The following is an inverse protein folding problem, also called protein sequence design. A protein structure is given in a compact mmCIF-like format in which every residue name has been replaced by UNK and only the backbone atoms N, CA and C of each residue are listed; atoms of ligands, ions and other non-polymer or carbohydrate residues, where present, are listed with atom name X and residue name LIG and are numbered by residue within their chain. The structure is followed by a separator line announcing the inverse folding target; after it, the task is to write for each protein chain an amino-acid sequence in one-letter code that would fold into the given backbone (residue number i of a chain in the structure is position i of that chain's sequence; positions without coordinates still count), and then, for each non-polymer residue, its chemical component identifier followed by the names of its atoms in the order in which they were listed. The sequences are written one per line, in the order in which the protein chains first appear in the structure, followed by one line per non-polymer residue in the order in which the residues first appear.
data_IF_389073070867
#
_entry.id   IF_389073070867
#
_cell.length_a   1.000
_cell.length_b   1.000
_cell.length_c   1.000
_cell.angle_alpha   90.00
_cell.angle_beta   90.00
_cell.angle_gamma   90.00
#
_symmetry.space_group_name_H-M   'P 1'
#
loop_
_entity.id
_entity.type
_entity.pdbx_description
1 polymer ?
#
# COMPACT_ATOMS: atom_id res chain seq x y z
N UNK A 1 -7.96 -27.83 -29.01
CA UNK A 1 -8.69 -29.11 -29.31
C UNK A 1 -9.42 -29.58 -27.97
N UNK A 2 -10.53 -30.15 -28.06
CA UNK A 2 -11.19 -30.63 -27.16
C UNK A 2 -12.25 -31.50 -27.71
N UNK A 3 -12.31 -32.93 -26.68
CA UNK A 3 -13.43 -33.76 -27.11
C UNK A 3 -15.15 -32.88 -26.82
N UNK A 4 -15.87 -33.34 -26.99
CA UNK A 4 -17.21 -32.98 -27.59
C UNK A 4 -17.60 -32.45 -26.27
N UNK A 5 -17.42 -33.10 -24.73
CA UNK A 5 -18.40 -32.68 -23.81
C UNK A 5 -17.24 -31.75 -23.17
N UNK A 6 -16.05 -31.48 -23.09
CA UNK A 6 -15.10 -30.06 -22.88
C UNK A 6 -15.42 -28.97 -23.44
N UNK A 7 -15.07 -29.85 -25.20
CA UNK A 7 -15.50 -28.63 -26.31
C UNK A 7 -16.69 -27.84 -26.21
N UNK A 8 -18.00 -28.54 -25.70
CA UNK A 8 -19.11 -27.65 -25.00
C UNK A 8 -19.39 -26.87 -24.09
N UNK A 9 -18.45 -26.91 -22.99
CA UNK A 9 -17.88 -26.30 -21.67
C UNK A 9 -16.82 -24.92 -22.32
N UNK A 10 -16.21 -25.28 -23.55
CA UNK A 10 -15.47 -24.11 -23.62
C UNK A 10 -16.30 -23.22 -24.54
N UNK A 11 -17.01 -23.55 -25.27
CA UNK A 11 -17.80 -23.01 -26.28
C UNK A 11 -18.95 -21.96 -25.49
N UNK A 12 -19.38 -22.49 -24.43
CA UNK A 12 -20.33 -21.86 -23.55
C UNK A 12 -19.27 -20.72 -23.12
N UNK A 13 -17.67 -20.71 -22.25
CA UNK A 13 -17.34 -19.27 -22.16
C UNK A 13 -17.02 -18.82 -23.62
N UNK A 14 -17.66 -18.93 -24.73
CA UNK A 14 -17.46 -18.14 -25.74
C UNK A 14 -16.07 -18.12 -26.36
N UNK A 15 -15.40 -19.31 -25.99
CA UNK A 15 -14.35 -19.27 -26.74
C UNK A 15 -14.23 -20.47 -27.83
N UNK A 16 -13.20 -20.15 -28.92
CA UNK A 16 -13.02 -20.83 -30.55
C UNK A 16 -12.36 -22.07 -30.00
N UNK A 17 -12.61 -23.48 -29.85
CA UNK A 17 -12.31 -24.82 -29.71
C UNK A 17 -13.12 -25.80 -31.26
N UNK A 18 -12.04 -26.42 -31.28
CA UNK A 18 -11.72 -27.59 -32.14
C UNK A 18 -12.17 -28.70 -31.99
N UNK A 19 -13.22 -29.74 -31.73
CA UNK A 19 -14.13 -31.04 -31.62
C UNK A 19 -12.91 -31.93 -31.92
N UNK A 20 -12.79 -32.89 -31.62
CA UNK A 20 -11.68 -34.18 -31.61
C UNK A 20 -12.38 -35.33 -31.61
N UNK A 21 -12.13 -36.09 -32.09
CA UNK A 21 -12.97 -37.47 -31.93
C UNK A 21 -12.27 -38.41 -30.92
N UNK A 22 -13.22 -39.27 -29.93
CA UNK A 22 -12.30 -40.16 -29.03
C UNK A 22 -11.53 -40.68 -29.87
N UNK A 23 -11.04 -42.13 -29.14
CA UNK A 23 -10.26 -42.87 -29.93
C UNK A 23 -11.23 -44.30 -30.11
N UNK A 24 -12.13 -44.29 -29.89
CA UNK A 24 -12.61 -45.58 -30.33
C UNK A 24 -14.20 -45.03 -31.31
N UNK A 25 -14.30 -43.48 -31.26
CA UNK A 25 -15.29 -43.17 -32.34
C UNK A 25 -15.09 -42.95 -33.41
N UNK A 26 -13.97 -43.00 -33.80
CA UNK A 26 -13.23 -42.50 -35.31
C UNK A 26 -11.44 -43.03 -35.04
N UNK A 27 -11.15 -43.86 -35.99
CA UNK A 27 -10.22 -44.70 -35.91
C UNK A 27 -9.11 -44.00 -36.83
N UNK A 28 -9.40 -43.32 -37.85
CA UNK A 28 -8.49 -42.36 -38.97
C UNK A 28 -8.26 -40.70 -38.09
N UNK A 29 -9.15 -40.49 -37.81
CA UNK A 29 -9.72 -38.96 -37.15
C UNK A 29 -10.04 -39.00 -35.91
N UNK A 30 -8.83 -39.22 -34.64
CA UNK A 30 -8.83 -39.22 -33.49
C UNK A 30 -7.75 -38.43 -32.50
N UNK A 31 -8.33 -38.46 -30.97
CA UNK A 31 -7.03 -37.98 -30.25
C UNK A 31 -5.75 -38.19 -30.43
N UNK A 32 -5.17 -39.76 -31.17
CA UNK A 32 -3.82 -40.12 -31.46
C UNK A 32 -3.56 -39.59 -32.44
N UNK A 33 -4.47 -39.44 -33.33
CA UNK A 33 -3.77 -39.07 -34.60
C UNK A 33 -3.45 -37.49 -35.00
N UNK A 34 -4.10 -37.07 -33.68
CA UNK A 34 -4.15 -35.53 -33.69
C UNK A 34 -2.59 -35.17 -33.29
N UNK A 35 -2.53 -35.96 -31.75
CA UNK A 35 -0.85 -36.00 -31.43
C UNK A 35 0.10 -35.72 -33.04
N UNK A 36 0.11 -37.00 -33.34
CA UNK A 36 1.05 -37.17 -34.57
C UNK A 36 1.35 -35.98 -35.50
N UNK A 37 0.34 -35.02 -35.73
CA UNK A 37 -0.10 -33.84 -36.43
C UNK A 37 1.13 -32.86 -35.88
N UNK A 38 1.80 -33.19 -35.08
CA UNK A 38 2.85 -31.84 -34.30
C UNK A 38 2.47 -30.48 -34.14
N UNK A 39 0.93 -30.33 -34.00
CA UNK A 39 0.06 -28.96 -33.91
C UNK A 39 -0.52 -29.22 -32.54
N UNK A 40 0.33 -30.19 -31.46
CA UNK A 40 -0.38 -30.16 -30.01
C UNK A 40 0.96 -29.77 -29.06
N UNK A 41 1.18 -28.51 -28.51
CA UNK A 41 2.02 -28.28 -27.51
C UNK A 41 2.00 -29.16 -26.07
N UNK A 42 1.04 -28.64 -25.51
CA UNK A 42 0.35 -29.67 -24.20
C UNK A 42 -0.94 -30.22 -24.74
N UNK A 43 -0.77 -31.36 -23.45
CA UNK A 43 -2.17 -31.98 -23.17
C UNK A 43 -2.53 -32.00 -22.24
N UNK A 44 -3.70 -31.38 -22.16
CA UNK A 44 -3.79 -31.60 -20.16
C UNK A 44 -5.36 -32.62 -20.10
N UNK A 45 -4.84 -33.80 -19.45
CA UNK A 45 -5.94 -35.10 -19.28
C UNK A 45 -5.83 -35.11 -17.83
N UNK A 46 -6.55 -34.83 -17.01
CA UNK A 46 -7.30 -35.34 -15.81
C UNK A 46 -7.92 -36.38 -15.51
N UNK A 47 -6.96 -37.56 -14.28
CA UNK A 47 -7.50 -38.35 -14.64
C UNK A 47 -8.86 -38.89 -13.88
N UNK A 48 -9.87 -39.59 -14.62
CA UNK A 48 -10.89 -40.08 -14.46
C UNK A 48 -10.90 -41.14 -13.02
N UNK A 49 -11.58 -41.33 -12.03
CA UNK A 49 -11.68 -41.94 -11.21
C UNK A 49 -11.62 -43.48 -11.97
N UNK A 50 -10.60 -44.45 -11.21
CA UNK A 50 -10.54 -45.90 -11.60
C UNK A 50 -8.76 -46.17 -12.77
N UNK A 51 -8.61 -47.33 -12.57
CA UNK A 51 -7.35 -47.69 -13.25
C UNK A 51 -7.69 -48.83 -14.29
N UNK A 52 -8.44 -48.15 -15.12
CA UNK A 52 -8.63 -49.02 -16.49
C UNK A 52 -7.55 -48.76 -17.60
N UNK A 53 -6.40 -49.70 -17.88
CA UNK A 53 -5.16 -49.39 -18.90
C UNK A 53 -5.81 -49.10 -20.30
N UNK A 54 -6.49 -49.05 -20.55
CA UNK A 54 -7.58 -49.32 -21.82
C UNK A 54 -8.55 -47.66 -22.08
N UNK A 55 -8.43 -46.84 -21.05
CA UNK A 55 -9.04 -46.17 -20.83
C UNK A 55 -8.42 -44.97 -21.98
N UNK A 56 -9.13 -44.50 -22.87
CA UNK A 56 -8.55 -43.04 -23.76
C UNK A 56 -7.85 -42.32 -23.14
N UNK A 57 -7.66 -41.47 -22.47
CA UNK A 57 -7.03 -40.98 -21.55
C UNK A 57 -5.55 -41.60 -20.84
N UNK A 58 -5.61 -43.49 -20.84
CA UNK A 58 -3.86 -43.88 -20.35
C UNK A 58 -3.54 -43.94 -22.04
N UNK A 59 -4.07 -43.90 -23.23
CA UNK A 59 -3.83 -44.19 -24.19
C UNK A 59 -3.00 -42.75 -24.71
N UNK A 60 -3.65 -42.16 -24.66
CA UNK A 60 -3.26 -40.68 -25.29
C UNK A 60 -1.99 -40.64 -24.34
N UNK A 61 -2.07 -40.01 -22.90
CA UNK A 61 -1.01 -39.63 -22.43
C UNK A 61 0.32 -40.53 -22.46
N UNK A 62 0.27 -41.89 -22.77
CA UNK A 62 1.26 -42.48 -23.27
C UNK A 62 1.74 -42.22 -24.28
N UNK A 63 0.66 -41.80 -25.67
CA UNK A 63 1.13 -41.93 -26.80
C UNK A 63 1.75 -40.25 -26.89
N UNK A 64 1.27 -38.92 -25.93
CA UNK A 64 1.88 -38.18 -25.76
C UNK A 64 3.69 -38.11 -25.62
N UNK A 65 3.37 -39.06 -24.16
CA UNK A 65 4.88 -39.00 -24.24
C UNK A 65 5.75 -39.70 -24.79
N UNK A 66 5.49 -40.54 -25.78
CA UNK A 66 6.01 -41.52 -26.96
C UNK A 66 6.36 -40.18 -28.04
N UNK A 67 5.92 -38.69 -28.06
CA UNK A 67 5.85 -37.89 -28.84
C UNK A 67 6.54 -36.63 -28.31
N UNK A 68 7.60 -36.73 -27.19
CA UNK A 68 7.42 -35.67 -26.42
C UNK A 68 6.84 -34.50 -25.97
N UNK A 69 5.59 -34.78 -26.28
CA UNK A 69 4.24 -33.55 -25.69
C UNK A 69 3.90 -33.46 -24.68
N UNK A 70 4.28 -32.60 -23.64
CA UNK A 70 4.48 -32.67 -22.19
C UNK A 70 2.90 -32.80 -21.97
N UNK A 71 2.49 -33.44 -20.92
CA UNK A 71 0.88 -34.15 -20.14
C UNK A 71 0.89 -33.92 -18.80
N UNK A 72 -0.49 -32.53 -18.66
CA UNK A 72 -0.56 -32.55 -17.41
C UNK A 72 -1.62 -33.08 -16.74
N UNK A 73 -1.43 -33.72 -15.89
CA UNK A 73 -2.59 -34.87 -15.25
C UNK A 73 -3.16 -34.22 -14.01
N UNK A 74 -2.70 -33.21 -13.79
CA UNK A 74 -3.69 -32.44 -12.43
C UNK A 74 -4.09 -31.09 -13.20
N UNK A 75 -5.61 -30.29 -12.48
CA UNK A 75 -5.91 -29.13 -12.93
C UNK A 75 -4.95 -27.51 -12.71
N UNK A 76 -4.86 -28.07 -10.92
CA UNK A 76 -3.42 -27.08 -10.66
C UNK A 76 -2.14 -26.30 -11.17
N UNK A 77 -1.33 -27.84 -11.26
CA UNK A 77 -0.42 -27.86 -12.60
C UNK A 77 -0.85 -27.23 -14.03
N UNK A 78 -2.04 -27.54 -14.47
CA UNK A 78 -2.48 -26.71 -15.89
C UNK A 78 -2.97 -24.97 -15.48
N UNK A 79 -3.52 -24.61 -14.33
CA UNK A 79 -3.70 -23.58 -13.95
C UNK A 79 -2.35 -22.81 -13.79
N UNK A 80 -1.48 -23.37 -12.85
CA UNK A 80 0.15 -22.57 -12.75
C UNK A 80 0.71 -22.46 -14.03
N UNK A 81 0.27 -23.63 -14.97
CA UNK A 81 0.84 -22.81 -16.52
C UNK A 81 0.65 -22.17 -17.23
N UNK A 82 -0.95 -22.20 -17.33
CA UNK A 82 -1.69 -20.46 -17.70
C UNK A 82 -1.54 -19.67 -17.18
N UNK A 83 -0.90 -19.42 -15.87
CA UNK A 83 -0.53 -18.18 -14.81
C UNK A 83 0.85 -18.09 -15.70
N UNK A 84 1.64 -18.78 -15.51
CA UNK A 84 3.15 -18.65 -16.25
C UNK A 84 2.94 -18.09 -17.47
N UNK A 85 2.27 -18.76 -18.48
CA UNK A 85 1.83 -18.05 -20.04
C UNK A 85 1.53 -16.83 -19.84
N UNK A 86 0.66 -16.48 -19.01
CA UNK A 86 -0.21 -15.17 -18.97
C UNK A 86 1.05 -14.09 -18.44
N UNK A 87 2.24 -14.55 -17.41
CA UNK A 87 3.17 -13.52 -16.66
C UNK A 87 4.34 -12.95 -17.67
N UNK A 88 3.88 -13.01 -19.01
CA UNK A 88 5.34 -12.66 -19.63
C UNK A 88 6.09 -13.00 -19.34
N UNK A 89 6.76 -13.85 -18.35
CA UNK A 89 7.76 -14.37 -18.20
C UNK A 89 8.75 -15.34 -19.58
N UNK A 90 9.95 -14.75 -19.95
CA UNK A 90 10.56 -15.78 -20.88
C UNK A 90 12.00 -16.19 -20.28
N UNK A 91 12.58 -17.13 -21.17
CA UNK A 91 14.23 -17.37 -20.84
C UNK A 91 15.19 -16.35 -21.19
N UNK A 92 14.19 -15.13 -21.41
CA UNK A 92 16.15 -13.67 -21.24
C UNK A 92 15.50 -13.03 -20.29
N UNK A 93 13.94 -13.32 -19.59
CA UNK A 93 13.60 -11.95 -18.34
C UNK A 93 13.67 -13.18 -17.41
N UNK A 94 13.73 -13.98 -17.12
CA UNK A 94 13.83 -15.11 -16.41
C UNK A 94 15.21 -15.47 -15.87
N UNK A 95 15.46 -15.02 -14.38
CA UNK A 95 16.76 -16.12 -14.04
C UNK A 95 16.91 -16.86 -13.53
N UNK A 96 17.59 -17.81 -13.84
CA UNK A 96 17.53 -19.02 -13.73
C UNK A 96 18.50 -19.42 -12.06
N UNK A 97 17.62 -19.61 -10.98
CA UNK A 97 18.74 -20.01 -9.92
C UNK A 97 18.50 -21.43 -9.66
N UNK A 98 19.87 -22.15 -9.21
CA UNK A 98 20.33 -23.46 -9.18
C UNK A 98 20.09 -23.32 -7.58
N UNK A 99 18.87 -24.55 -7.61
CA UNK A 99 18.14 -24.66 -6.23
C UNK A 99 19.20 -25.33 -5.11
N UNK A 100 20.28 -25.99 -5.69
CA UNK A 100 21.26 -26.06 -4.98
C UNK A 100 21.62 -25.44 -4.36
N UNK A 101 22.70 -24.08 -5.16
CA UNK A 101 23.18 -22.80 -4.59
C UNK A 101 22.60 -22.12 -3.61
N UNK A 102 20.80 -22.20 -3.74
CA UNK A 102 19.91 -21.53 -2.59
C UNK A 102 20.32 -22.29 -1.74
N UNK A 103 20.57 -23.50 -1.59
CA UNK A 103 20.58 -24.06 0.07
C UNK A 103 22.11 -23.83 0.50
N UNK A 104 23.19 -23.39 -0.37
CA UNK A 104 24.32 -23.20 0.55
C UNK A 104 24.86 -21.48 0.78
N UNK A 105 23.80 -20.95 0.32
CA UNK A 105 23.88 -19.01 1.03
C UNK A 105 22.20 -18.49 1.01
N UNK A 106 22.28 -19.15 2.00
CA UNK A 106 21.32 -18.04 2.97
C UNK A 106 21.71 -16.47 3.27
N UNK A 107 20.98 -15.62 2.08
CA UNK A 107 21.67 -14.30 2.39
C UNK A 107 20.78 -13.43 3.69
N UNK A 108 21.67 -13.05 4.40
CA UNK A 108 21.19 -12.62 5.47
C UNK A 108 21.02 -11.25 5.36
N UNK A 109 19.96 -10.71 5.78
CA UNK A 109 19.13 -9.51 5.35
C UNK A 109 19.33 -8.23 6.78
N UNK A 110 20.03 -7.40 7.20
CA UNK A 110 20.12 -6.49 7.97
C UNK A 110 18.90 -5.84 8.31
N UNK A 111 17.93 -5.49 9.11
CA UNK A 111 16.67 -4.33 9.14
C UNK A 111 17.48 -3.93 10.99
N UNK A 112 16.66 -2.30 10.67
CA UNK A 112 15.52 -1.40 11.33
C UNK A 112 14.08 -1.98 12.12
N UNK A 113 14.13 -2.48 12.89
CA UNK A 113 12.84 -2.29 13.03
C UNK A 113 12.38 -0.59 13.89
N UNK A 114 11.10 0.15 13.65
CA UNK A 114 11.18 1.47 14.09
C UNK A 114 9.84 1.52 13.87
N UNK A 115 8.72 2.45 14.74
CA UNK A 115 8.09 3.21 15.00
C UNK A 115 7.83 4.53 14.46
N UNK A 116 6.98 4.96 14.47
CA UNK A 116 6.27 6.30 14.51
C UNK A 116 4.96 6.66 15.10
N UNK A 117 4.54 6.98 15.94
CA UNK A 117 3.03 7.18 16.41
C UNK A 117 1.96 5.94 16.54
N UNK A 118 2.68 4.77 16.52
CA UNK A 118 2.00 3.28 16.86
C UNK A 118 1.65 2.79 15.60
N UNK A 119 2.80 3.14 14.09
CA UNK A 119 2.89 2.81 13.09
C UNK A 119 3.70 2.46 12.54
N UNK A 120 4.22 1.13 12.61
CA UNK A 120 5.90 0.13 12.57
C UNK A 120 6.32 0.26 11.30
N UNK A 121 7.73 -0.19 11.07
CA UNK A 121 8.16 -0.29 10.06
C UNK A 121 9.35 -1.11 9.76
N UNK A 122 9.38 -1.94 8.86
CA UNK A 122 10.81 -2.78 8.61
C UNK A 122 11.84 -2.02 7.95
N UNK A 123 12.85 -1.17 8.15
CA UNK A 123 13.92 -0.51 7.55
C UNK A 123 14.78 -1.41 6.99
N UNK A 124 15.35 -1.17 5.92
CA UNK A 124 16.40 -1.98 5.05
C UNK A 124 16.77 -1.08 4.45
N UNK A 125 18.24 -0.93 4.73
CA UNK A 125 19.65 -0.09 4.09
C UNK A 125 19.72 -0.93 2.44
N UNK A 126 18.85 -0.96 1.68
CA UNK A 126 19.26 -1.36 0.45
C UNK A 126 20.14 -0.40 -0.53
N UNK A 127 21.15 0.48 0.05
CA UNK A 127 22.36 0.44 -0.66
C UNK A 127 23.80 -0.16 -0.26
N UNK A 128 23.38 -0.82 1.09
CA UNK A 128 24.64 -1.58 1.57
C UNK A 128 23.91 -3.37 1.47
N UNK A 129 23.26 -3.64 0.87
CA UNK A 129 22.52 -4.82 0.59
C UNK A 129 21.10 -5.09 -0.43
N UNK A 130 21.65 -5.97 -1.28
CA UNK A 130 20.78 -6.48 -2.24
C UNK A 130 19.17 -6.52 -1.90
N UNK A 131 18.01 -6.20 -2.31
CA UNK A 131 17.01 -7.01 -1.90
C UNK A 131 16.28 -6.76 -3.53
N UNK A 132 16.16 -8.53 -4.19
CA UNK A 132 16.01 -8.74 -4.87
C UNK A 132 14.13 -9.08 -5.57
N UNK A 133 13.80 -9.07 -4.69
CA UNK A 133 12.04 -9.06 -4.48
C UNK A 133 11.23 -8.58 -3.70
N UNK A 134 11.62 -7.03 -4.14
CA UNK A 134 11.05 -5.98 -2.19
C UNK A 134 9.27 -6.04 -2.02
N UNK A 135 8.64 -6.80 -2.69
CA UNK A 135 7.44 -6.60 -2.91
C UNK A 135 6.71 -8.18 -1.88
N UNK A 136 7.29 -9.27 -2.70
CA UNK A 136 6.89 -10.30 -2.03
C UNK A 136 7.83 -10.55 -0.52
N UNK A 137 9.19 -9.57 -0.67
CA UNK A 137 9.94 -9.61 1.05
C UNK A 137 8.98 -9.12 1.92
N UNK A 138 8.02 -7.88 1.57
CA UNK A 138 7.27 -7.15 2.68
C UNK A 138 5.81 -8.35 2.50
N UNK A 139 5.44 -9.06 1.83
CA UNK A 139 4.17 -9.71 2.37
C UNK A 139 4.90 -10.54 3.28
N UNK A 140 5.97 -10.78 2.98
CA UNK A 140 6.74 -11.74 4.15
C UNK A 140 7.10 -11.66 5.39
N UNK A 141 7.54 -10.09 5.67
CA UNK A 141 8.23 -9.62 6.85
C UNK A 141 7.38 -8.82 7.00
N UNK A 142 6.58 -8.45 6.72
CA UNK A 142 5.33 -7.74 7.61
C UNK A 142 3.94 -8.31 8.03
N UNK A 143 4.71 -9.68 7.64
CA UNK A 143 3.11 -10.87 8.02
C UNK A 143 3.40 -11.11 10.47
N UNK A 144 2.86 -10.46 11.18
CA UNK A 144 2.75 -10.40 12.03
C UNK A 144 3.24 -11.77 13.15
N UNK A 145 2.54 -12.89 12.52
CA UNK A 145 2.52 -13.95 13.36
C UNK A 145 3.35 -15.16 13.21
N UNK A 146 4.35 -15.05 11.66
CA UNK A 146 4.99 -15.73 11.27
C UNK A 146 6.89 -15.39 11.24
N UNK A 147 6.61 -13.90 10.68
CA UNK A 147 7.70 -13.17 10.77
C UNK A 147 8.28 -11.86 11.91
N UNK A 148 8.70 -11.04 11.46
CA UNK A 148 9.05 -10.24 12.15
C UNK A 148 7.80 -8.84 12.01
N UNK A 149 6.92 -8.84 11.31
CA UNK A 149 5.38 -8.01 11.12
C UNK A 149 5.48 -6.96 11.48
N UNK A 150 5.16 -5.93 10.62
CA UNK A 150 5.22 -4.13 10.44
C UNK A 150 3.82 -3.96 9.59
N UNK A 151 3.59 -2.52 9.73
CA UNK A 151 2.51 -2.16 8.70
C UNK A 151 3.12 -2.22 7.50
N UNK A 152 4.78 -1.94 7.14
CA UNK A 152 5.02 -1.94 5.91
C UNK A 152 6.41 -2.10 6.11
N UNK A 153 7.08 -2.61 4.79
CA UNK A 153 7.99 -3.05 4.37
C UNK A 153 8.94 -1.09 3.89
N UNK A 154 10.10 -0.69 4.66
CA UNK A 154 10.38 0.15 3.90
C UNK A 154 11.80 0.34 3.30
N UNK A 155 12.82 0.18 2.21
CA UNK A 155 13.62 0.46 1.70
C UNK A 155 14.34 1.65 1.30
N UNK A 156 15.58 2.31 1.56
CA UNK A 156 16.42 3.35 1.96
C UNK A 156 17.38 3.36 1.07
N UNK A 157 17.08 4.16 0.24
CA UNK A 157 18.62 3.99 -1.30
C UNK A 157 18.65 5.30 -1.76
N UNK A 158 19.73 5.21 -3.06
CA UNK A 158 20.78 6.54 -3.26
C UNK A 158 19.37 7.19 -3.81
N UNK A 159 19.76 8.49 -3.58
CA UNK A 159 18.91 9.42 -4.48
C UNK A 159 20.25 10.28 -5.45
N UNK A 160 19.77 10.86 -6.77
CA UNK A 160 20.31 11.65 -7.08
C UNK A 160 20.21 12.92 -7.16
N UNK A 161 19.18 13.99 -6.30
CA UNK A 161 18.31 14.84 -6.21
C UNK A 161 18.22 15.01 -4.39
N UNK A 162 18.48 14.31 -3.69
CA UNK A 162 18.15 14.36 -2.11
C UNK A 162 19.29 13.57 -1.69
N UNK A 163 19.48 13.56 0.17
CA UNK A 163 20.44 12.58 0.76
C UNK A 163 19.60 11.06 0.93
N UNK A 164 18.93 10.96 0.21
CA UNK A 164 18.43 9.30 0.36
C UNK A 164 16.99 9.43 -0.73
N UNK A 165 16.52 7.70 -0.94
CA UNK A 165 15.37 7.57 -1.49
C UNK A 165 15.01 6.71 -0.95
N UNK A 166 13.66 6.74 -0.25
CA UNK A 166 12.74 5.82 0.66
C UNK A 166 11.44 5.44 -0.52
N UNK A 167 11.70 3.92 -0.60
CA UNK A 167 11.24 3.13 -1.70
C UNK A 167 9.73 2.26 0.03
N UNK A 168 8.98 2.26 -0.45
CA UNK A 168 8.09 2.02 0.66
C UNK A 168 6.70 0.46 -0.03
N UNK A 169 6.60 -0.47 0.67
CA UNK A 169 5.62 -1.15 0.62
C UNK A 169 4.65 -1.64 1.67
N UNK A 170 3.45 -1.64 1.05
CA UNK A 170 2.32 -2.25 2.10
C UNK A 170 2.54 -3.90 2.61
N UNK A 171 1.92 -4.12 3.10
CA UNK A 171 1.53 -5.70 3.83
C UNK A 171 1.18 -6.71 2.51
N UNK A 172 0.39 -6.21 2.10
CA UNK A 172 0.25 -6.89 0.70
C UNK A 172 1.35 -6.67 -0.40
N UNK A 173 2.56 -6.02 -0.56
CA UNK A 173 3.66 -5.80 -1.48
C UNK A 173 3.30 -5.14 -2.29
N UNK A 174 2.10 -4.15 -2.52
CA UNK A 174 2.06 -3.26 -3.32
C UNK A 174 2.68 -1.94 -2.69
N UNK A 175 3.48 -1.46 -3.74
CA UNK A 175 4.40 0.05 -3.33
C UNK A 175 3.03 1.10 -3.41
N UNK A 176 3.56 1.56 -2.22
CA UNK A 176 2.78 2.98 -1.65
C UNK A 176 3.85 4.54 -2.29
N UNK A 177 3.08 5.39 -2.31
CA UNK A 177 3.68 6.74 -2.96
C UNK A 177 4.69 7.24 -2.17
N UNK A 178 3.66 7.70 -0.56
CA UNK A 178 4.50 8.15 0.20
C UNK A 178 3.80 7.71 1.50
N UNK A 179 4.61 7.72 2.79
CA UNK A 179 3.65 7.88 4.10
C UNK A 179 4.60 8.70 5.37
N UNK A 180 3.68 9.36 5.43
CA UNK A 180 4.24 10.64 6.75
C UNK A 180 5.09 10.10 7.93
N UNK A 181 4.42 8.85 8.37
CA UNK A 181 4.82 8.12 9.19
C UNK A 181 6.63 7.44 9.14
N UNK A 182 6.57 6.87 7.77
CA UNK A 182 7.75 5.92 7.23
C UNK A 182 9.02 7.19 7.12
N UNK A 183 8.43 8.29 6.54
CA UNK A 183 9.53 9.24 6.06
C UNK A 183 10.40 9.69 7.48
N UNK A 184 9.90 9.90 8.34
CA UNK A 184 9.91 10.33 9.88
C UNK A 184 10.93 9.55 10.33
N UNK A 185 10.60 7.73 10.28
CA UNK A 185 11.80 7.14 10.64
C UNK A 185 12.94 6.12 9.52
N UNK A 186 12.93 7.03 8.73
CA UNK A 186 13.68 6.97 7.54
C UNK A 186 14.78 8.45 7.93
N UNK A 187 14.21 9.55 8.24
CA UNK A 187 15.05 10.45 8.56
C UNK A 187 16.10 10.57 9.61
N UNK A 188 15.20 9.85 10.94
CA UNK A 188 15.63 9.69 11.79
C UNK A 188 17.30 8.44 12.01
N UNK A 189 16.58 7.24 10.97
CA UNK A 189 17.89 6.16 10.82
C UNK A 189 19.46 7.20 10.21
N UNK A 190 18.86 7.95 9.01
CA UNK A 190 19.73 8.46 8.11
C UNK A 190 20.99 9.28 9.13
N UNK A 191 20.23 10.39 9.97
CA UNK A 191 21.01 10.84 11.28
C UNK A 191 21.06 10.21 12.23
N UNK A 192 20.99 9.60 12.89
CA UNK A 192 21.12 8.64 14.10
C UNK A 192 22.57 7.59 13.21
N UNK A 193 22.17 6.96 12.35
CA UNK A 193 23.89 6.29 11.81
C UNK A 193 24.53 7.16 11.00
N UNK A 194 24.25 8.25 10.70
CA UNK A 194 25.86 9.50 10.28
C UNK A 194 25.53 9.03 8.45
N UNK A 195 24.22 8.72 7.91
CA UNK A 195 24.21 8.26 6.58
C UNK A 195 24.53 9.35 5.21
N UNK A 196 25.41 9.09 4.80
CA UNK A 196 26.05 10.25 3.70
C UNK A 196 26.65 11.50 4.42
N UNK A 197 27.15 11.52 5.60
CA UNK A 197 27.24 12.82 6.57
C UNK A 197 26.59 13.46 6.77
N UNK A 198 25.20 12.79 6.76
CA UNK A 198 24.22 13.97 7.46
C UNK A 198 24.29 14.31 8.64
N UNK A 199 25.08 13.98 9.63
CA UNK A 199 25.51 14.83 11.21
C UNK A 199 26.50 15.56 10.74
N UNK A 200 27.25 15.17 9.89
CA UNK A 200 28.29 16.07 10.03
C UNK A 200 28.28 17.62 9.46
N UNK A 201 26.52 17.68 8.55
CA UNK A 201 26.28 19.12 7.82
C UNK A 201 26.16 19.95 8.79
N UNK A 202 26.90 20.84 9.17
CA UNK A 202 26.13 21.86 9.69
C UNK A 202 26.80 22.05 11.49
N UNK A 203 26.54 22.69 12.33
CA UNK A 203 26.77 22.76 13.79
C UNK A 203 26.59 21.58 14.44
N UNK A 204 26.89 20.89 15.21
CA UNK A 204 26.93 19.72 15.82
C UNK A 204 26.05 20.48 17.03
N UNK A 205 26.35 21.14 17.79
CA UNK A 205 26.15 22.20 19.17
C UNK A 205 24.51 22.73 18.67
N UNK A 206 23.94 22.93 17.66
CA UNK A 206 22.49 23.22 16.93
C UNK A 206 21.67 22.48 17.52
N UNK A 207 20.36 22.66 18.03
CA UNK A 207 18.87 21.91 18.54
C UNK A 207 18.54 21.13 17.44
N UNK A 208 18.66 21.49 15.94
CA UNK A 208 17.84 21.13 14.81
C UNK A 208 19.25 21.04 13.69
N UNK A 209 18.88 19.87 12.91
CA UNK A 209 19.45 19.29 11.85
C UNK A 209 18.24 19.57 10.34
N UNK A 210 18.76 19.55 9.47
CA UNK A 210 17.59 19.49 8.20
C UNK A 210 18.48 18.33 6.94
N UNK A 211 17.49 18.03 6.24
CA UNK A 211 17.85 17.20 5.23
C UNK A 211 16.58 17.04 4.63
N UNK A 212 16.77 15.90 3.14
CA UNK A 212 16.11 15.72 2.28
C UNK A 212 15.34 14.51 1.57
N UNK A 213 14.34 14.05 1.36
CA UNK A 213 14.53 12.32 1.04
C UNK A 213 13.48 12.70 -0.11
N UNK A 214 14.06 11.74 -1.19
CA UNK A 214 13.08 11.44 -2.48
C UNK A 214 12.30 10.81 -2.19
N UNK A 215 10.72 10.45 -3.03
CA UNK A 215 9.52 9.61 -2.64
C UNK A 215 9.27 9.61 -3.77
N UNK A 216 8.50 8.39 -4.52
CA UNK A 216 7.50 8.44 -5.71
C UNK A 216 6.51 9.86 -5.70
N UNK A 217 6.24 10.35 -5.22
CA UNK A 217 5.63 11.56 -4.70
C UNK A 217 6.23 12.59 -4.60
N UNK A 218 7.74 12.94 -4.65
CA UNK A 218 9.13 14.13 -5.23
C UNK A 218 9.64 13.98 -3.74
N UNK A 219 10.62 14.93 -3.69
CA UNK A 219 11.43 15.42 -2.94
C UNK A 219 10.91 16.11 -1.97
N UNK A 220 11.09 15.37 -0.01
CA UNK A 220 10.53 16.46 1.04
C UNK A 220 11.80 16.92 1.70
N UNK A 221 11.73 18.18 2.20
CA UNK A 221 12.01 18.69 3.28
C UNK A 221 12.23 18.17 4.27
N UNK A 222 12.90 18.28 5.51
CA UNK A 222 12.61 17.76 6.68
C UNK A 222 13.72 18.44 7.50
N UNK A 223 13.01 18.68 8.92
CA UNK A 223 13.85 19.28 9.79
C UNK A 223 13.57 18.27 11.05
N UNK A 224 14.77 17.85 11.51
CA UNK A 224 15.15 16.84 12.54
C UNK A 224 15.65 18.29 14.04
N UNK A 225 14.73 17.18 15.00
CA UNK A 225 15.06 18.00 16.66
C UNK A 225 15.83 16.89 17.44
N UNK A 226 17.06 17.79 17.93
CA UNK A 226 17.89 17.02 18.38
C UNK A 226 17.88 16.69 19.95
N UNK A 227 17.44 15.52 20.83
CA UNK A 227 18.00 15.29 22.19
C UNK A 227 19.05 14.25 21.89
N UNK A 228 20.42 14.80 23.03
CA UNK A 228 21.06 14.20 23.42
C UNK A 228 21.87 13.20 21.86
N UNK A 229 22.24 14.18 21.35
CA UNK A 229 22.68 13.87 19.48
C UNK A 229 22.09 12.89 19.06
N UNK A 230 20.90 12.46 19.59
CA UNK A 230 20.20 11.83 18.67
C UNK A 230 18.78 12.48 17.53
N UNK A 231 18.40 11.90 16.75
CA UNK A 231 16.13 12.65 16.77
C UNK A 231 15.40 12.25 17.55
N UNK A 232 14.77 13.29 18.09
CA UNK A 232 13.88 12.88 19.30
C UNK A 232 12.08 13.09 18.08
N UNK A 233 12.56 14.25 17.15
CA UNK A 233 11.40 14.42 16.29
C UNK A 233 11.84 14.73 15.32
N UNK A 234 10.76 15.09 14.10
CA UNK A 234 10.78 15.54 12.52
C UNK A 234 10.36 15.88 12.42
N UNK A 235 10.28 17.01 11.82
CA UNK A 235 8.85 17.60 10.98
C UNK A 235 9.43 17.89 9.49
N UNK A 236 8.07 17.12 8.71
CA UNK A 236 8.08 17.29 7.42
C UNK A 236 7.10 18.16 6.58
N UNK A 237 7.64 18.75 5.55
CA UNK A 237 6.53 19.56 5.06
C UNK A 237 5.66 18.36 4.17
N UNK A 238 4.69 18.68 4.15
CA UNK A 238 3.76 17.86 3.49
C UNK A 238 2.90 18.11 2.16
N UNK A 239 3.35 19.38 2.03
CA UNK A 239 2.96 20.66 0.71
C UNK A 239 1.69 20.98 0.95
N UNK A 240 1.08 21.59 -0.13
CA UNK A 240 0.23 22.34 -0.19
C UNK A 240 -0.92 21.33 -0.06
N UNK A 241 -2.46 21.77 0.64
CA UNK A 241 -3.41 20.42 0.49
C UNK A 241 -4.57 21.12 -0.93
N UNK A 242 -5.30 20.12 -0.91
CA UNK A 242 -6.26 20.62 -2.18
C UNK A 242 -7.40 20.33 -1.44
N UNK A 243 -8.39 21.53 -2.12
CA UNK A 243 -9.62 21.49 -1.66
C UNK A 243 -10.69 21.84 -2.24
N UNK A 244 -10.79 21.63 -4.02
CA UNK A 244 -11.39 21.59 -4.78
C UNK A 244 -12.01 19.82 -5.29
N UNK A 245 -13.14 19.60 -5.24
CA UNK A 245 -14.04 18.67 -5.44
C UNK A 245 -14.13 17.97 -6.74
N UNK A 246 -13.16 18.34 -7.61
CA UNK A 246 -12.25 17.57 -8.71
C UNK A 246 -11.12 16.88 -8.15
N UNK A 247 -10.15 17.08 -7.59
CA UNK A 247 -8.97 17.05 -6.56
C UNK A 247 -9.58 15.90 -5.68
N UNK A 248 -10.75 16.36 -4.95
CA UNK A 248 -11.14 15.08 -3.81
C UNK A 248 -11.82 13.53 -4.22
N UNK A 249 -12.03 13.55 -5.50
CA UNK A 249 -13.34 12.68 -6.28
C UNK A 249 -14.40 12.60 -5.14
N UNK A 250 -15.36 13.84 -5.07
CA UNK A 250 -16.45 14.01 -4.10
C UNK A 250 -17.52 14.46 -5.04
N UNK A 251 -18.72 14.09 -5.13
CA UNK A 251 -20.12 14.47 -5.75
C UNK A 251 -20.56 15.87 -4.75
N UNK A 252 -20.16 15.93 -3.67
CA UNK A 252 -20.08 17.12 -2.79
C UNK A 252 -19.87 18.61 -3.13
N UNK A 253 -20.63 19.83 -2.94
CA UNK A 253 -20.53 20.89 -3.39
C UNK A 253 -20.45 21.73 -2.17
N UNK A 254 -19.78 22.80 -2.58
CA UNK A 254 -19.31 24.04 -1.83
C UNK A 254 -21.17 24.51 -1.22
N UNK A 255 -21.02 24.91 0.26
CA UNK A 255 -22.40 25.22 0.84
C UNK A 255 -21.84 26.97 1.19
N UNK A 256 -23.32 27.98 0.42
CA UNK A 256 -22.33 29.54 0.97
C UNK A 256 -22.15 29.07 2.40
N UNK A 257 -20.68 29.91 3.16
CA UNK A 257 -20.57 29.83 4.55
C UNK A 257 -21.26 31.56 5.00
N UNK A 258 -21.96 31.35 5.78
CA UNK A 258 -22.59 33.01 6.68
C UNK A 258 -21.49 33.48 7.39
N UNK A 259 -20.01 32.72 7.58
CA UNK A 259 -19.07 33.71 8.06
C UNK A 259 -18.21 34.75 7.57
N UNK A 260 -18.58 35.69 7.12
CA UNK A 260 -18.28 36.84 6.47
C UNK A 260 -17.06 36.63 6.41
N UNK A 261 -15.72 37.02 7.84
CA UNK A 261 -14.44 37.15 8.13
C UNK A 261 -13.63 35.68 8.14
N UNK A 262 -14.16 35.30 8.07
CA UNK A 262 -13.11 33.99 7.66
C UNK A 262 -13.31 33.20 5.84
N UNK A 263 -14.70 33.45 5.14
CA UNK A 263 -14.83 33.48 3.97
C UNK A 263 -13.92 33.94 2.87
N UNK A 264 -13.45 35.04 3.19
CA UNK A 264 -12.41 35.69 2.45
C UNK A 264 -10.91 34.89 2.96
N UNK A 265 -10.66 34.16 3.15
CA UNK A 265 -9.58 33.59 3.22
C UNK A 265 -9.88 32.09 2.83
N UNK A 266 -11.17 31.28 2.37
CA UNK A 266 -11.07 30.13 2.14
C UNK A 266 -10.99 30.09 0.87
N UNK A 267 -10.31 28.89 -0.06
CA UNK A 267 -10.69 28.84 -1.60
C UNK A 267 -11.79 28.40 -1.75
N UNK A 268 -12.26 29.33 -2.73
CA UNK A 268 -13.88 29.52 -3.09
C UNK A 268 -14.27 28.15 -3.60
N UNK A 269 -13.75 26.95 -3.63
CA UNK A 269 -14.62 25.47 -3.90
C UNK A 269 -14.19 24.71 -3.06
N UNK A 270 -13.98 25.20 -1.68
CA UNK A 270 -13.54 24.16 -0.62
C UNK A 270 -14.96 23.53 -0.73
N UNK A 271 -14.73 22.52 0.04
CA UNK A 271 -16.44 21.19 0.57
C UNK A 271 -15.90 21.61 2.64
N UNK A 272 -16.49 22.63 3.28
CA UNK A 272 -16.28 23.53 4.50
C UNK A 272 -17.74 23.06 5.12
N UNK A 273 -17.75 22.13 6.20
CA UNK A 273 -19.19 22.00 6.72
C UNK A 273 -20.10 21.64 6.15
N UNK A 274 -20.27 20.62 5.50
CA UNK A 274 -20.98 20.37 4.21
C UNK A 274 -21.81 19.49 4.30
N UNK A 275 -23.31 19.29 4.97
CA UNK A 275 -24.15 18.01 5.01
C UNK A 275 -24.14 17.08 4.27
N UNK A 276 -23.50 16.16 4.96
CA UNK A 276 -23.48 14.39 4.71
C UNK A 276 -24.57 13.52 5.22
N UNK A 277 -25.27 12.36 4.42
CA UNK A 277 -26.03 11.95 5.13
C UNK A 277 -25.42 10.30 5.05
N UNK A 278 -25.11 9.51 5.95
CA UNK A 278 -24.28 8.54 6.64
C UNK A 278 -25.25 7.70 7.35
N UNK A 279 -25.87 6.57 6.74
CA UNK A 279 -27.02 5.68 7.54
C UNK A 279 -28.03 6.35 8.23
N UNK A 280 -29.00 7.45 7.34
CA UNK A 280 -29.99 8.26 7.96
C UNK A 280 -29.83 9.17 9.07
N UNK A 281 -28.14 9.65 9.01
CA UNK A 281 -27.81 10.38 9.96
C UNK A 281 -26.93 11.28 9.08
N UNK A 282 -27.56 12.85 9.67
CA UNK A 282 -27.26 13.86 8.92
C UNK A 282 -25.34 14.35 9.51
N UNK A 283 -24.49 14.52 8.83
CA UNK A 283 -23.20 15.00 9.86
C UNK A 283 -22.86 16.35 8.86
N UNK A 284 -22.21 17.00 9.35
CA UNK A 284 -21.18 18.02 8.82
C UNK A 284 -19.89 17.66 8.55
N UNK A 285 -19.60 18.13 7.00
CA UNK A 285 -18.20 17.55 6.65
C UNK A 285 -17.31 18.41 6.21
N UNK A 286 -16.24 18.29 6.56
CA UNK A 286 -14.95 19.50 5.54
C UNK A 286 -14.50 18.05 4.94
N UNK A 287 -14.03 18.56 3.87
CA UNK A 287 -13.20 17.73 2.82
C UNK A 287 -12.14 18.19 2.60
N UNK A 288 -11.26 17.69 2.21
CA UNK A 288 -9.34 17.85 1.63
C UNK A 288 -8.74 16.75 1.13
N UNK A 289 -7.61 16.85 0.35
CA UNK A 289 -6.55 15.91 0.19
C UNK A 289 -5.21 16.61 0.41
N UNK A 290 -4.51 16.06 1.50
CA UNK A 290 -3.41 16.01 2.02
C UNK A 290 -2.75 14.62 1.16
N UNK A 291 -2.52 14.75 -0.36
CA UNK A 291 -2.07 13.64 -1.02
C UNK A 291 -2.83 12.44 -0.78
N UNK A 292 -3.56 12.22 -0.38
CA UNK A 292 -4.62 11.38 -0.08
C UNK A 292 -6.05 11.97 0.60
N UNK A 293 -6.97 11.56 -0.09
CA UNK A 293 -8.49 12.66 0.11
C UNK A 293 -8.86 12.15 1.51
N UNK A 294 -9.74 12.88 2.54
CA UNK A 294 -9.97 12.88 3.78
C UNK A 294 -11.21 13.49 3.95
N UNK A 295 -12.24 13.02 4.70
CA UNK A 295 -13.56 13.21 5.13
C UNK A 295 -13.63 13.49 6.54
N UNK A 296 -13.58 14.78 7.21
CA UNK A 296 -13.33 15.29 8.60
C UNK A 296 -14.67 15.75 9.44
N UNK A 297 -14.51 14.67 9.97
CA UNK A 297 -16.25 15.23 11.33
C UNK A 297 -16.19 15.51 12.59
N UNK A 298 -16.39 16.89 12.73
CA UNK A 298 -16.20 17.22 14.06
C UNK A 298 -17.46 16.37 15.16
N UNK A 299 -17.00 16.07 16.46
CA UNK A 299 -17.94 15.78 17.14
C UNK A 299 -17.22 15.41 18.36
N UNK A 300 -18.40 15.27 19.53
CA UNK A 300 -17.66 16.15 21.13
C UNK A 300 -17.52 14.83 21.63
N UNK A 301 -17.48 13.61 21.55
CA UNK A 301 -17.37 12.64 22.29
C UNK A 301 -16.29 11.72 21.37
N UNK A 302 -15.34 11.77 20.79
CA UNK A 302 -14.80 11.09 19.86
C UNK A 302 -14.25 9.60 20.50
N UNK A 303 -14.33 8.99 21.19
CA UNK A 303 -13.73 8.19 22.04
C UNK A 303 -15.23 7.10 22.41
N UNK A 304 -16.25 7.75 22.02
CA UNK A 304 -17.69 7.05 21.88
C UNK A 304 -18.02 6.39 20.66
N UNK A 305 -17.68 7.24 19.49
CA UNK A 305 -17.33 6.51 18.25
C UNK A 305 -17.59 5.59 18.00
N UNK A 306 -17.95 4.55 17.81
CA UNK A 306 -17.89 3.06 16.89
C UNK A 306 -16.94 3.56 15.61
N UNK A 307 -15.86 3.60 15.40
CA UNK A 307 -15.19 3.63 14.40
C UNK A 307 -15.17 2.47 13.58
N UNK A 308 -15.24 0.99 13.59
CA UNK A 308 -15.78 0.28 13.07
C UNK A 308 -16.56 0.24 12.36
N UNK A 309 -17.54 0.34 13.12
CA UNK A 309 -19.15 0.36 12.54
C UNK A 309 -19.45 1.46 11.53
N UNK A 310 -19.06 2.45 11.93
CA UNK A 310 -19.35 3.93 10.68
C UNK A 310 -18.47 4.17 9.87
N UNK A 311 -17.11 4.13 10.10
CA UNK A 311 -16.01 4.24 9.38
C UNK A 311 -15.67 3.43 7.68
N UNK A 312 -16.84 2.26 7.73
CA UNK A 312 -16.90 1.39 6.12
C UNK A 312 -18.22 2.37 5.57
N UNK A 313 -19.21 3.01 6.28
CA UNK A 313 -20.09 3.43 5.38
C UNK A 313 -19.75 4.89 5.22
N UNK A 314 -18.49 5.74 5.59
CA UNK A 314 -18.53 7.10 5.41
C UNK A 314 -17.17 6.35 4.11
N UNK A 315 -16.45 5.74 4.54
CA UNK A 315 -15.34 5.23 3.08
C UNK A 315 -15.98 4.89 1.65
N UNK A 316 -17.32 3.93 1.50
CA UNK A 316 -18.19 4.17 0.50
C UNK A 316 -19.15 4.65 0.64
N UNK A 317 -19.11 5.73 0.98
CA UNK A 317 -20.59 6.84 0.48
C UNK A 317 -20.64 7.08 -0.64
N UNK A 318 -21.79 6.53 -1.12
CA UNK A 318 -22.31 7.18 -2.86
C UNK A 318 -21.37 8.81 -3.34
N UNK A 319 -20.96 9.70 -2.05
CA UNK A 319 -20.24 10.96 -2.18
C UNK A 319 -18.80 10.79 -2.49
N UNK A 320 -18.02 10.06 -2.61
CA UNK A 320 -16.81 9.43 -2.41
C UNK A 320 -16.56 8.02 -3.62
N UNK A 321 -16.82 8.58 -5.04
CA UNK A 321 -16.44 7.44 -5.64
C UNK A 321 -15.49 6.84 -6.15
N UNK A 322 -14.11 7.10 -5.18
CA UNK A 322 -12.72 6.50 -5.17
C UNK A 322 -12.71 6.43 -3.62
N UNK A 323 -13.73 6.22 -2.65
CA UNK A 323 -13.70 5.69 -1.33
C UNK A 323 -12.86 7.21 -0.76
N UNK A 324 -12.96 7.38 0.51
CA UNK A 324 -11.93 8.32 1.50
C UNK A 324 -11.53 7.90 2.90
N UNK A 325 -10.85 8.15 3.48
CA UNK A 325 -10.44 8.72 4.26
C UNK A 325 -11.39 8.77 5.45
N UNK A 326 -11.23 8.53 6.76
CA UNK A 326 -12.29 9.34 7.71
C UNK A 326 -12.23 9.73 9.03
N UNK A 327 -11.38 11.09 9.59
CA UNK A 327 -11.09 11.47 10.60
C UNK A 327 -12.12 12.13 11.45
N UNK A 328 -12.70 11.17 12.34
CA UNK A 328 -13.57 11.78 13.38
C UNK A 328 -12.86 12.68 14.60
N UNK A 329 -13.09 14.14 15.04
CA UNK A 329 -12.26 14.63 15.54
C UNK A 329 -12.96 15.34 16.94
N UNK A 330 -12.74 15.59 18.26
CA UNK A 330 -13.07 16.75 19.04
C UNK A 330 -11.92 17.42 18.78
N UNK A 331 -12.53 18.49 19.08
CA UNK A 331 -11.55 19.80 19.60
C UNK A 331 -11.77 20.39 21.24
N UNK A 332 -10.61 20.02 21.55
CA UNK A 332 -10.38 20.01 23.53
C UNK A 332 -9.75 21.14 23.29
N UNK A 333 -9.45 21.98 22.86
CA UNK A 333 -8.51 23.48 22.93
C UNK A 333 -8.68 24.34 21.71
N UNK A 334 -8.04 25.45 22.05
CA UNK A 334 -7.51 26.29 21.13
C UNK A 334 -6.65 25.95 19.92
N UNK A 335 -6.10 24.77 20.34
CA UNK A 335 -4.47 24.81 19.66
C UNK A 335 -4.66 22.71 20.26
N UNK A 336 -5.67 22.22 20.20
CA UNK A 336 -5.91 20.62 20.54
C UNK A 336 -7.04 19.77 20.45
N UNK A 337 -6.65 19.16 19.63
CA UNK A 337 -7.26 18.42 18.75
C UNK A 337 -7.23 16.87 19.67
N UNK A 338 -8.56 15.97 19.55
CA UNK A 338 -8.37 14.54 19.62
C UNK A 338 -9.05 14.27 18.58
N UNK A 339 -8.94 12.91 18.12
CA UNK A 339 -8.91 12.01 16.68
C UNK A 339 -8.89 10.69 16.69
N UNK A 340 -9.52 10.04 16.15
CA UNK A 340 -9.53 8.76 15.61
C UNK A 340 -9.83 9.16 13.67
N UNK A 341 -9.03 7.82 13.18
CA UNK A 341 -9.26 7.74 11.70
C UNK A 341 -9.52 6.14 11.27
N UNK A 342 -10.75 6.57 10.03
CA UNK A 342 -10.77 4.97 9.43
C UNK A 342 -10.10 5.62 8.45
N UNK A 343 -9.13 4.54 8.01
CA UNK A 343 -8.35 4.52 6.68
C UNK A 343 -8.62 3.79 5.69
N UNK A 344 -9.15 4.16 4.52
CA UNK A 344 -9.36 3.71 3.05
C UNK A 344 -8.44 2.38 3.05
N UNK A 345 -9.36 1.28 3.35
CA UNK A 345 -8.76 -0.38 2.78
C UNK A 345 -8.02 -0.89 4.32
N UNK A 346 -7.72 -0.03 4.92
CA UNK A 346 -7.05 -0.42 6.40
C UNK A 346 -7.85 -0.43 7.40
N UNK A 347 -9.19 0.15 7.52
CA UNK A 347 -9.41 0.42 8.96
C UNK A 347 -9.13 1.24 10.11
N UNK A 348 -9.75 0.86 11.03
CA UNK A 348 -9.01 1.85 11.90
C UNK A 348 -7.68 1.80 12.07
N UNK A 349 -6.57 2.77 12.50
CA UNK A 349 -5.62 2.77 12.47
C UNK A 349 -5.46 3.82 13.88
N UNK A 350 -4.20 3.32 14.74
CA UNK A 350 -3.17 4.19 15.62
C UNK A 350 -3.11 5.71 15.29
N UNK A 351 -2.29 5.69 14.37
CA UNK A 351 -2.35 6.93 14.08
C UNK A 351 -2.19 7.07 12.47
N UNK A 352 -3.29 8.46 11.28
CA UNK A 352 -2.80 8.50 9.97
C UNK A 352 -2.12 10.26 10.11
N UNK A 353 -1.12 10.16 9.45
CA UNK A 353 -0.14 11.79 9.61
C UNK A 353 -0.59 12.54 8.11
N UNK A 354 -1.13 12.08 7.21
CA UNK A 354 -2.48 12.92 6.48
C UNK A 354 -3.72 13.29 7.13
N UNK A 355 -4.00 12.25 7.90
CA UNK A 355 -4.86 12.48 8.63
C UNK A 355 -5.15 13.12 9.66
N UNK A 356 -4.13 13.59 10.10
CA UNK A 356 -4.00 14.38 11.16
C UNK A 356 -3.37 16.01 11.04
N UNK A 357 -2.72 16.28 9.62
CA UNK A 357 -3.50 17.25 8.88
C UNK A 357 -4.26 17.45 8.06
N UNK A 358 -5.48 17.06 7.54
CA UNK A 358 -6.63 16.82 7.23
C UNK A 358 -7.60 17.49 8.52
N UNK A 359 -7.34 16.94 9.29
CA UNK A 359 -7.86 17.36 10.77
C UNK A 359 -7.66 18.30 11.66
N UNK A 360 -6.34 18.87 11.34
CA UNK A 360 -5.96 20.61 11.75
C UNK A 360 -6.16 21.52 10.78
N UNK A 361 -6.23 21.23 9.44
CA UNK A 361 -6.83 22.10 8.14
C UNK A 361 -8.12 22.34 8.36
N UNK A 362 -9.03 21.04 8.71
CA UNK A 362 -10.35 21.38 8.89
C UNK A 362 -10.72 22.54 9.87
N UNK A 363 -9.84 22.18 11.45
CA UNK A 363 -10.40 22.78 12.28
C UNK A 363 -10.36 24.64 12.27
N UNK A 364 -8.67 24.61 11.79
CA UNK A 364 -8.68 26.25 10.43
C UNK A 364 -9.65 26.51 10.33
N UNK A 365 -10.06 25.84 8.75
CA UNK A 365 -10.76 26.32 7.92
C UNK A 365 -12.64 26.36 8.71
N UNK A 366 -12.79 25.92 10.24
CA UNK A 366 -13.87 25.87 10.45
C UNK A 366 -13.83 26.55 11.96
N UNK A 367 -12.57 27.35 11.90
CA UNK A 367 -12.53 28.72 12.74
C UNK A 367 -12.23 28.07 14.43
N UNK A 368 -11.68 27.00 14.55
CA UNK A 368 -11.86 26.16 15.92
C UNK A 368 -10.53 26.37 16.23
N UNK A 369 -9.41 26.63 15.68
CA UNK A 369 -8.00 26.92 15.78
C UNK A 369 -7.49 27.64 14.86
N UNK A 370 -6.42 28.46 15.20
CA UNK A 370 -5.72 29.69 14.61
C UNK A 370 -4.46 28.68 13.65
N UNK A 371 -4.72 29.96 11.92
CA UNK A 371 -3.49 29.59 11.38
C UNK A 371 -2.28 29.83 11.63
N UNK A 372 -1.83 29.46 11.17
CA UNK A 372 -0.14 29.27 11.34
C UNK A 372 0.18 29.47 12.72
N UNK A 373 -0.68 28.35 13.44
CA UNK A 373 -0.03 28.14 15.07
C UNK A 373 0.25 26.61 15.18
N UNK A 374 0.85 26.08 16.07
CA UNK A 374 0.68 25.08 16.29
C UNK A 374 0.36 24.35 16.83
N UNK A 375 -0.46 23.19 16.35
CA UNK A 375 -1.89 22.60 16.49
C UNK A 375 -1.32 20.82 16.96
N UNK A 376 -1.87 20.60 18.47
CA UNK A 376 -1.48 19.13 19.05
C UNK A 376 -2.64 18.34 18.38
N UNK A 377 -2.59 17.11 17.79
CA UNK A 377 -3.45 16.12 17.42
C UNK A 377 -3.24 15.43 18.23
N UNK A 378 -4.02 14.66 19.15
CA UNK A 378 -3.46 13.63 20.33
C UNK A 378 -4.40 12.28 18.95
N UNK A 379 -3.82 11.18 18.42
CA UNK A 379 -4.54 9.88 18.32
C UNK A 379 -3.92 8.83 18.76
N UNK A 380 -4.57 7.32 18.98
CA UNK A 380 -4.15 6.27 19.35
C UNK A 380 -2.99 6.01 19.70
N UNK A 381 -2.42 6.27 18.55
CA UNK A 381 -0.50 6.40 18.61
C UNK A 381 0.41 7.35 19.50
N UNK A 382 -0.15 7.92 19.53
CA UNK A 382 0.35 9.45 20.88
C UNK A 382 -0.19 10.74 20.03
N UNK A 383 1.03 11.39 19.76
CA UNK A 383 0.90 12.79 19.87
C UNK A 383 1.88 13.69 18.36
N UNK A 384 0.78 13.98 17.38
CA UNK A 384 1.65 15.35 16.21
C UNK A 384 1.24 16.08 16.27
N UNK A 385 2.52 17.00 15.93
CA UNK A 385 1.91 18.38 15.72
C UNK A 385 1.54 18.91 14.33
N UNK A 386 0.66 19.61 14.04
CA UNK A 386 0.51 20.39 12.74
C UNK A 386 0.40 21.51 12.83
N UNK A 387 1.07 22.06 11.76
CA UNK A 387 0.96 23.54 11.42
C UNK A 387 0.66 24.20 9.97
N UNK A 388 -0.56 24.79 9.70
CA UNK A 388 -0.92 24.63 8.18
C UNK A 388 -0.83 26.42 8.13
N UNK A 389 0.27 26.85 7.40
CA UNK A 389 0.16 28.05 7.01
C UNK A 389 -0.88 29.11 6.20
N UNK A 390 -1.52 28.20 5.81
CA UNK A 390 -2.88 28.91 4.73
C UNK A 390 -2.14 28.64 3.16
N UNK A 391 -0.85 28.39 3.13
CA UNK A 391 -0.44 27.98 1.64
C UNK A 391 0.46 26.17 2.04
N UNK A 392 1.04 25.90 3.07
CA UNK A 392 1.96 24.43 2.84
C UNK A 392 1.18 23.81 4.58
N UNK A 393 1.71 22.73 4.79
CA UNK A 393 1.44 22.11 5.90
C UNK A 393 2.77 21.46 6.41
N UNK A 394 2.82 21.66 7.40
CA UNK A 394 4.22 20.94 8.27
C UNK A 394 3.54 19.90 9.72
N UNK A 395 3.90 18.92 9.03
CA UNK A 395 3.66 17.54 9.88
C UNK A 395 4.93 17.20 10.92
N UNK A 396 4.70 17.35 12.47
CA UNK A 396 5.88 17.01 13.18
C UNK A 396 5.60 15.72 14.50
N UNK A 397 6.37 14.80 14.13
CA UNK A 397 6.12 13.59 15.50
C UNK A 397 7.31 13.16 15.76
N UNK A 398 7.09 12.46 16.40
CA UNK A 398 8.35 11.21 17.14
C UNK A 398 8.58 10.03 16.02
N UNK A 399 9.72 9.29 16.00
CA UNK A 399 10.03 7.96 15.58
C UNK A 399 11.21 7.57 15.93
N UNK A 400 11.20 6.19 16.78
CA UNK A 400 11.51 5.33 17.76
C UNK A 400 12.31 4.42 16.92
N UNK A 401 13.59 3.61 17.01
CA UNK A 401 13.64 2.60 16.56
C UNK A 401 13.57 1.25 18.13
N UNK A 402 12.99 0.58 17.28
CA UNK A 402 12.85 -0.71 18.26
C UNK A 402 14.01 -1.74 18.83
N UNK A 403 14.28 -2.28 17.62
CA UNK A 403 15.55 -3.21 17.83
C UNK A 403 15.63 -3.29 16.33
N UNK A 404 16.88 -3.93 16.07
CA UNK A 404 17.79 -4.11 15.05
C UNK A 404 18.20 -5.34 14.62
N UNK A 405 18.30 -6.17 13.42
CA UNK A 405 18.46 -7.53 13.65
C UNK A 405 18.75 -8.11 12.32
N UNK A 406 19.21 -9.20 12.31
CA UNK A 406 19.68 -10.18 10.63
C UNK A 406 18.33 -11.24 10.70
N UNK A 407 17.73 -11.23 9.34
CA UNK A 407 17.16 -12.27 8.79
C UNK A 407 17.41 -13.17 7.55
N UNK A 408 17.55 -14.73 7.61
CA UNK A 408 17.78 -15.37 6.59
C UNK A 408 16.87 -14.77 5.60
N UNK A 409 16.81 -14.96 4.74
CA UNK A 409 15.60 -14.80 3.04
C UNK A 409 16.02 -15.68 2.48
#
# INVERSE_FOLDING_TARGET
YATEGTAGVIKDFGMEVTVVNKIHENPDDNLLTLLDTGKIDYVISTSTKGRDPHADSVRMRRHAVERDIPCLTAIDTANAIANCLMSHYNAENVELVDINALRESKEKLRFCKMQSTGNDFILIDARKQAVSNPAGLAVRLCNRRMEIGADSLVLVKDSKKADAYMQFFNQDGSEGRMAGNAIRSVAKYLYDNNINGVKDRGDAASPTASLSIDTASGTKSLVLYKLDGKVSSVTVDMGRPLFDAASLPTTLSPVPTSRESFAARLPRKAIVNVPLTVDGTKYDVTCLSVGTPHCVVFCGFVDKVDVEKIGPLFENNAAFPNRTNTEFVRVVGRNELKMRTWERGNGETPACGTGACAAAIAAVLNGYCPMDENITVQVRGGTLIVKYTGDTVYLTGQSDTVYEGEIEI
#
